data_IF_853975297684
#
_entry.id   IF_853975297684
#
_cell.length_a   1.000
_cell.length_b   1.000
_cell.length_c   1.000
_cell.angle_alpha   90.00
_cell.angle_beta   90.00
_cell.angle_gamma   90.00
#
_symmetry.space_group_name_H-M   'P 1'
#
loop_
_entity.id
_entity.type
_entity.pdbx_description
1 polymer ?
#
# COMPACT_ATOMS: atom_id res chain seq x y z
N UNK A 1 43.91 -1.61 -3.08
CA UNK A 1 43.32 -0.47 -1.88
C UNK A 1 41.54 -0.54 -2.58
N UNK A 2 41.30 -0.75 -1.47
CA UNK A 2 40.06 -1.69 -0.88
C UNK A 2 38.52 -0.75 -1.18
N UNK A 3 39.15 0.60 -0.70
CA UNK A 3 37.98 1.58 -0.79
C UNK A 3 37.07 1.58 -2.44
N UNK A 4 37.31 1.07 -3.20
CA UNK A 4 36.55 1.03 -4.43
C UNK A 4 35.59 0.13 -4.02
N UNK A 5 35.98 -1.09 -4.07
CA UNK A 5 34.97 -1.92 -3.50
C UNK A 5 33.78 -1.62 -3.04
N UNK A 6 34.29 -0.77 -1.56
CA UNK A 6 33.43 -0.82 -0.59
C UNK A 6 32.50 0.42 -1.04
N UNK A 7 33.01 1.79 -2.02
CA UNK A 7 31.90 2.50 -2.44
C UNK A 7 30.99 1.69 -3.67
N UNK A 8 31.43 1.20 -4.88
CA UNK A 8 30.10 0.20 -5.05
C UNK A 8 29.44 -0.24 -4.48
N UNK A 9 30.09 -0.85 -3.54
CA UNK A 9 28.70 -1.87 -2.90
C UNK A 9 28.40 -0.64 -2.23
N UNK A 10 28.40 0.43 -1.45
CA UNK A 10 27.36 1.55 -0.85
C UNK A 10 26.74 2.00 -2.33
N UNK A 11 26.76 2.30 -3.50
CA UNK A 11 25.82 2.97 -4.43
C UNK A 11 24.60 2.14 -4.99
N UNK A 12 25.18 0.62 -5.13
CA UNK A 12 24.37 -0.66 -5.36
C UNK A 12 23.17 -0.90 -4.10
N UNK A 13 24.23 -0.71 -2.52
CA UNK A 13 22.81 -0.76 -2.10
C UNK A 13 21.88 0.38 -1.91
N UNK A 14 22.25 1.46 -2.16
CA UNK A 14 21.46 2.77 -1.80
C UNK A 14 20.27 2.60 -2.95
N UNK A 15 20.61 2.09 -4.38
CA UNK A 15 19.69 1.89 -5.42
C UNK A 15 18.70 0.48 -5.31
N UNK A 16 19.52 -0.08 -4.57
CA UNK A 16 18.35 -0.81 -3.95
C UNK A 16 17.01 -0.72 -2.85
N UNK A 17 17.83 -0.09 -2.33
CA UNK A 17 16.89 0.84 -1.11
C UNK A 17 15.75 1.81 -1.56
N UNK A 18 16.51 2.26 -2.77
CA UNK A 18 15.88 3.51 -4.01
C UNK A 18 14.31 2.72 -4.54
N UNK A 19 14.57 1.79 -5.33
CA UNK A 19 13.93 0.86 -5.59
C UNK A 19 12.79 0.45 -4.76
N UNK A 20 13.08 -0.47 -3.57
CA UNK A 20 12.16 -0.94 -2.73
C UNK A 20 11.58 0.05 -1.82
N UNK A 21 11.95 1.41 -1.29
CA UNK A 21 11.08 2.59 -1.20
C UNK A 21 10.25 3.17 -2.28
N UNK A 22 10.79 3.11 -3.36
CA UNK A 22 9.54 3.54 -4.92
C UNK A 22 8.33 2.46 -4.74
N UNK A 23 8.37 1.21 -4.08
CA UNK A 23 7.48 0.15 -4.46
C UNK A 23 6.75 0.11 -3.71
N UNK A 24 7.66 0.25 -1.87
CA UNK A 24 6.03 0.43 -1.08
C UNK A 24 5.59 2.26 -1.45
N UNK A 25 6.01 3.12 -1.29
CA UNK A 25 5.43 4.42 -1.69
C UNK A 25 4.19 3.99 -2.45
N UNK A 26 4.36 3.16 -3.85
CA UNK A 26 3.09 3.12 -4.69
C UNK A 26 2.46 1.90 -3.89
N UNK A 27 2.21 1.01 -3.37
CA UNK A 27 1.80 0.35 -2.92
C UNK A 27 0.59 1.04 -1.82
N UNK A 28 1.76 2.18 -1.01
CA UNK A 28 1.01 2.68 0.02
C UNK A 28 -0.18 3.34 -0.36
N UNK A 29 0.49 4.20 -1.89
CA UNK A 29 -0.93 5.53 -2.45
C UNK A 29 -2.24 4.65 -3.04
N UNK A 30 -1.76 3.40 -3.63
CA UNK A 30 -2.91 2.74 -3.71
C UNK A 30 -3.95 1.89 -3.00
N UNK A 31 -3.01 1.49 -1.85
CA UNK A 31 -4.33 1.44 -0.80
C UNK A 31 -5.08 2.50 0.22
N UNK A 32 -4.29 3.79 0.29
CA UNK A 32 -4.60 4.57 0.80
C UNK A 32 -5.90 5.26 -0.41
N UNK A 33 -5.90 4.76 -1.73
CA UNK A 33 -7.32 5.69 -2.45
C UNK A 33 -7.85 3.81 -2.86
N UNK A 34 -7.81 2.88 -2.51
CA UNK A 34 -8.89 2.17 -2.37
C UNK A 34 -9.78 1.84 -1.23
N UNK A 35 -8.78 2.07 0.25
CA UNK A 35 -9.59 2.32 1.39
C UNK A 35 -10.51 3.62 1.68
N UNK A 36 -10.18 5.07 0.66
CA UNK A 36 -10.99 6.23 0.84
C UNK A 36 -12.15 5.75 -0.14
N UNK A 37 -11.30 4.89 -1.19
CA UNK A 37 -12.99 4.85 -2.56
C UNK A 37 -14.10 3.82 -1.83
N UNK A 38 -13.69 2.78 -0.94
CA UNK A 38 -14.56 1.88 -0.19
C UNK A 38 -15.65 2.52 0.79
N UNK A 39 -14.26 3.70 1.60
CA UNK A 39 -15.11 4.35 2.65
C UNK A 39 -16.39 5.30 2.39
N UNK A 40 -16.00 5.89 0.90
CA UNK A 40 -16.90 7.12 0.02
C UNK A 40 -18.28 6.05 -0.49
N UNK A 41 -17.51 4.73 -0.64
CA UNK A 41 -19.01 4.20 -1.62
C UNK A 41 -19.66 3.61 -0.52
N UNK A 42 -19.37 3.13 0.92
CA UNK A 42 -19.61 2.83 1.96
C UNK A 42 -20.64 3.80 2.32
N UNK A 43 -20.13 5.05 2.48
CA UNK A 43 -21.41 6.46 2.58
C UNK A 43 -21.90 6.52 1.83
N UNK A 44 -22.06 6.78 0.55
CA UNK A 44 -22.54 7.61 -0.21
C UNK A 44 -23.76 6.55 -0.95
N UNK A 45 -22.76 5.42 -1.68
CA UNK A 45 -23.80 4.16 -1.92
C UNK A 45 -23.33 2.71 -1.47
N UNK A 46 -23.97 2.58 -0.31
CA UNK A 46 -23.88 1.27 0.01
C UNK A 46 -24.40 0.42 -0.40
N UNK A 47 -25.28 0.49 -1.23
CA UNK A 47 -25.51 -0.91 -2.11
C UNK A 47 -24.48 -1.61 -3.40
N UNK A 48 -23.64 -0.33 -3.58
CA UNK A 48 -22.66 -0.75 -4.58
C UNK A 48 -21.64 -1.54 -3.93
N UNK A 49 -21.64 -1.63 -2.57
CA UNK A 49 -21.14 -2.85 -2.09
C UNK A 49 -21.47 -4.00 -1.88
N UNK A 50 -22.29 -4.55 -2.08
CA UNK A 50 -23.33 -5.54 -2.02
C UNK A 50 -22.90 -5.54 -3.87
N UNK A 51 -23.15 -5.11 -4.47
CA UNK A 51 -23.28 -5.32 -5.94
C UNK A 51 -21.48 -6.04 -6.67
N UNK A 52 -20.07 -5.52 -5.80
CA UNK A 52 -19.10 -6.13 -5.40
C UNK A 52 -18.89 -7.26 -4.90
N UNK A 53 -20.34 -7.99 -4.43
CA UNK A 53 -20.03 -9.13 -3.76
C UNK A 53 -19.62 -9.10 -1.84
N UNK A 54 -19.08 -8.11 -1.50
CA UNK A 54 -18.60 -7.53 -0.02
C UNK A 54 -20.16 -7.14 0.49
N UNK A 55 -20.06 -7.29 1.87
CA UNK A 55 -20.69 -6.77 2.57
C UNK A 55 -20.19 -5.84 3.92
N UNK A 56 -20.82 -4.93 3.97
CA UNK A 56 -20.59 -3.83 5.00
C UNK A 56 -19.92 -4.23 6.26
N UNK A 57 -20.34 -4.75 6.82
CA UNK A 57 -19.33 -6.13 7.93
C UNK A 57 -17.75 -6.34 7.68
N UNK A 58 -17.59 -6.93 6.11
CA UNK A 58 -16.16 -6.54 5.55
C UNK A 58 -15.19 -5.89 5.36
N UNK A 59 -16.26 -4.39 5.27
CA UNK A 59 -15.84 -3.45 4.83
C UNK A 59 -15.09 -2.93 5.82
N UNK A 60 -15.60 -2.64 6.97
CA UNK A 60 -15.58 -2.01 8.38
C UNK A 60 -14.28 -3.06 8.47
N UNK A 61 -14.28 -4.42 8.68
CA UNK A 61 -13.13 -5.45 8.68
C UNK A 61 -12.00 -4.91 8.28
N UNK A 62 -11.92 -4.44 6.80
CA UNK A 62 -10.84 -3.93 5.85
C UNK A 62 -10.42 -2.26 6.36
N UNK A 63 -11.68 -1.54 6.90
CA UNK A 63 -11.01 -0.19 7.10
C UNK A 63 -10.42 -0.54 8.79
N UNK A 64 -10.73 -1.42 9.95
CA UNK A 64 -10.57 -1.43 10.82
C UNK A 64 -9.16 -2.31 11.06
N UNK A 65 -8.26 -2.89 9.64
CA UNK A 65 -6.84 -3.52 9.51
C UNK A 65 -5.75 -1.84 9.70
N UNK A 66 -5.15 -2.37 10.15
CA UNK A 66 -3.55 -1.65 10.59
C UNK A 66 -2.95 -1.54 9.19
N UNK A 67 -2.50 -0.37 8.61
CA UNK A 67 -2.21 -0.25 7.32
C UNK A 67 -1.25 -0.98 6.69
N UNK A 68 -0.32 -1.60 7.58
CA UNK A 68 0.72 -2.81 7.41
C UNK A 68 0.77 -4.15 6.94
N UNK A 69 -0.53 -4.35 7.84
CA UNK A 69 -1.45 -5.92 7.95
C UNK A 69 -2.30 -6.13 5.99
N UNK A 70 -1.19 -7.32 5.84
CA UNK A 70 -2.38 -7.76 4.55
C UNK A 70 -3.58 -8.67 5.08
#
# INVERSE_FOLDING_TARGET
MPEGLAEALRRHLTTLRSIVESWHDRSWRERIRFRWELERMSKDNPHLIDDIGLTKRQVEAELAKPFWRR
#
